data_IF_565527335597
#
_entry.id   IF_565527335597
#
_cell.length_a   1.000
_cell.length_b   1.000
_cell.length_c   1.000
_cell.angle_alpha   90.00
_cell.angle_beta   90.00
_cell.angle_gamma   90.00
#
_symmetry.space_group_name_H-M   'P 1'
#
loop_
_entity.id
_entity.type
_entity.pdbx_description
1 polymer ?
#
# COMPACT_ATOMS: atom_id res chain seq x y z
N UNK A 1 3.65 81.14 -24.97
CA UNK A 1 2.63 81.44 -24.26
C UNK A 1 1.90 80.07 -24.68
N UNK A 2 1.29 79.29 -23.24
CA UNK A 2 0.39 78.17 -23.41
C UNK A 2 1.19 76.59 -23.73
N UNK A 3 1.68 75.44 -23.21
CA UNK A 3 1.25 74.55 -22.47
C UNK A 3 -0.31 74.16 -23.04
N UNK A 4 -0.46 72.43 -23.17
CA UNK A 4 -0.37 71.37 -22.39
C UNK A 4 -0.28 70.36 -23.30
N UNK A 5 0.67 69.52 -22.73
CA UNK A 5 0.90 68.19 -21.91
C UNK A 5 0.34 67.16 -22.32
N UNK A 6 1.03 66.11 -22.58
CA UNK A 6 0.74 64.56 -22.97
C UNK A 6 0.25 64.13 -21.31
N UNK A 7 -0.38 63.10 -21.43
CA UNK A 7 -1.00 62.45 -20.28
C UNK A 7 -1.19 60.98 -21.09
N UNK A 8 -0.23 60.03 -21.40
CA UNK A 8 -0.75 59.13 -21.26
C UNK A 8 -0.41 58.09 -20.05
N UNK A 9 -1.42 56.94 -19.97
CA UNK A 9 -1.74 56.80 -18.02
C UNK A 9 -0.46 55.13 -17.95
N UNK A 10 0.09 56.05 -16.38
CA UNK A 10 0.95 54.55 -15.95
C UNK A 10 0.29 53.70 -15.89
N UNK A 11 1.15 52.32 -16.23
CA UNK A 11 0.96 50.76 -16.85
C UNK A 11 1.98 50.54 -15.85
N UNK A 12 1.66 50.80 -14.72
CA UNK A 12 2.75 49.73 -13.60
C UNK A 12 2.62 47.81 -14.06
N UNK A 13 3.44 47.38 -14.63
CA UNK A 13 3.70 46.49 -14.92
C UNK A 13 4.93 45.30 -14.44
N UNK A 14 4.37 45.14 -13.30
CA UNK A 14 5.85 44.05 -12.37
C UNK A 14 5.77 42.63 -13.02
N UNK A 15 6.97 42.59 -14.06
CA UNK A 15 7.31 41.45 -14.61
C UNK A 15 7.78 40.36 -13.20
N UNK A 16 7.11 39.45 -12.86
CA UNK A 16 7.07 38.80 -11.55
C UNK A 16 7.50 37.88 -12.39
N UNK A 17 8.49 37.15 -12.05
CA UNK A 17 9.50 35.57 -12.66
C UNK A 17 8.80 35.00 -12.77
N UNK A 18 7.41 33.94 -13.42
CA UNK A 18 6.77 33.04 -13.28
C UNK A 18 8.21 31.96 -13.52
N UNK A 19 8.64 31.38 -12.48
CA UNK A 19 9.54 30.24 -12.10
C UNK A 19 8.50 29.50 -12.17
N UNK A 20 8.09 28.90 -13.05
CA UNK A 20 7.02 27.86 -13.33
C UNK A 20 7.37 26.62 -12.06
N UNK A 21 6.89 26.25 -11.02
CA UNK A 21 6.64 25.49 -9.98
C UNK A 21 6.04 24.46 -11.10
N UNK A 22 7.21 23.28 -11.40
CA UNK A 22 6.76 21.81 -11.77
C UNK A 22 6.67 21.47 -10.34
N UNK A 23 5.08 21.44 -10.21
CA UNK A 23 4.67 20.46 -9.10
C UNK A 23 5.20 19.40 -8.97
N UNK A 24 6.41 18.92 -8.27
CA UNK A 24 6.66 17.87 -8.64
C UNK A 24 5.49 16.68 -7.96
N UNK A 25 5.07 16.00 -8.40
CA UNK A 25 3.88 15.24 -8.25
C UNK A 25 4.82 14.21 -7.56
N UNK A 26 4.35 13.89 -6.40
CA UNK A 26 5.13 12.92 -5.43
C UNK A 26 5.51 11.69 -6.28
N UNK A 27 7.19 11.31 -6.50
CA UNK A 27 7.57 10.41 -7.31
C UNK A 27 7.11 9.35 -6.45
N UNK A 28 6.20 8.65 -6.15
CA UNK A 28 6.06 7.59 -5.86
C UNK A 28 6.94 6.50 -5.83
N UNK A 29 7.99 6.46 -5.41
CA UNK A 29 9.22 5.30 -5.42
C UNK A 29 8.40 4.30 -5.74
N UNK A 30 8.95 3.56 -6.71
CA UNK A 30 8.54 2.76 -7.66
C UNK A 30 8.67 1.48 -7.00
N UNK A 31 7.27 0.78 -6.16
CA UNK A 31 7.81 -0.25 -5.76
C UNK A 31 7.85 -1.16 -6.40
N UNK A 32 9.40 -2.42 -7.15
CA UNK A 32 9.60 -3.31 -7.86
C UNK A 32 9.74 -4.07 -6.75
N UNK A 33 8.91 -5.41 -7.36
CA UNK A 33 8.35 -5.52 -8.18
C UNK A 33 6.63 -4.66 -7.46
N UNK A 34 6.05 -4.19 -8.39
CA UNK A 34 4.43 -4.12 -7.74
C UNK A 34 3.88 -4.89 -7.34
N UNK A 35 3.75 -5.82 -7.62
CA UNK A 35 2.75 -7.22 -7.56
C UNK A 35 3.87 -8.75 -7.10
N UNK A 36 3.51 -9.57 -6.68
CA UNK A 36 4.38 -10.67 -5.94
C UNK A 36 3.37 -11.72 -5.39
N UNK A 37 3.66 -12.88 -5.97
CA UNK A 37 2.86 -14.35 -5.53
C UNK A 37 3.58 -14.84 -4.50
N UNK A 38 2.48 -15.33 -3.02
CA UNK A 38 3.37 -15.97 -1.57
C UNK A 38 2.58 -17.04 -1.26
N UNK A 39 3.20 -18.25 -1.43
CA UNK A 39 2.56 -19.26 -0.99
C UNK A 39 2.26 -19.51 0.70
N UNK A 40 1.32 -19.20 1.06
CA UNK A 40 0.94 -19.32 2.27
C UNK A 40 0.00 -20.09 3.09
N UNK A 41 0.45 -20.71 4.15
CA UNK A 41 0.02 -21.51 4.73
C UNK A 41 -0.58 -21.50 6.00
N UNK A 42 -2.05 -21.05 6.57
CA UNK A 42 -2.89 -20.81 6.98
C UNK A 42 -3.70 -22.18 8.04
N UNK A 43 -3.37 -22.96 8.07
CA UNK A 43 -3.66 -24.31 9.05
C UNK A 43 -4.48 -24.65 8.61
N UNK A 44 -5.70 -24.20 9.41
CA UNK A 44 -7.07 -24.94 9.13
C UNK A 44 -8.22 -23.90 8.66
N UNK A 45 -7.64 -22.81 7.97
CA UNK A 45 -8.31 -21.75 7.03
C UNK A 45 -7.84 -22.07 5.85
N UNK A 46 -7.24 -23.39 5.65
CA UNK A 46 -6.38 -23.39 4.57
C UNK A 46 -5.24 -22.57 3.54
N UNK A 47 -4.53 -23.32 3.16
CA UNK A 47 -2.92 -23.24 2.65
C UNK A 47 -3.16 -22.83 1.00
N UNK A 48 -2.39 -21.77 0.15
CA UNK A 48 -2.08 -21.92 -1.31
C UNK A 48 -1.33 -20.36 -1.76
N UNK A 49 -1.50 -20.09 -2.80
CA UNK A 49 -0.89 -18.78 -3.18
C UNK A 49 -1.71 -17.58 -2.74
N UNK A 50 -1.38 -16.50 -2.28
CA UNK A 50 -1.96 -15.12 -2.08
C UNK A 50 -0.66 -13.96 -3.04
N UNK A 51 -1.43 -13.39 -3.73
CA UNK A 51 -1.14 -12.06 -3.94
C UNK A 51 -1.15 -11.03 -3.70
N UNK A 52 0.58 -10.43 -3.23
CA UNK A 52 0.18 -9.30 -2.55
C UNK A 52 0.55 -8.03 -3.35
N UNK A 53 0.02 -7.09 -3.18
CA UNK A 53 0.44 -5.88 -4.40
C UNK A 53 1.02 -4.49 -3.45
N UNK A 54 1.97 -4.00 -3.65
CA UNK A 54 2.76 -3.39 -2.61
C UNK A 54 2.88 -1.83 -3.28
N UNK A 55 2.41 -0.60 -2.71
CA UNK A 55 2.44 0.57 -3.31
C UNK A 55 3.20 1.39 -2.29
N UNK A 56 3.78 2.50 -2.66
CA UNK A 56 4.28 3.43 -1.93
C UNK A 56 4.01 4.72 -2.18
N UNK A 57 3.87 6.03 -1.43
CA UNK A 57 3.56 7.72 -1.15
C UNK A 57 4.49 7.98 -0.59
N UNK A 58 5.92 7.78 -0.84
CA UNK A 58 7.49 8.36 -0.12
C UNK A 58 7.61 7.68 1.42
N UNK A 59 6.83 7.82 1.92
CA UNK A 59 7.68 7.28 3.08
C UNK A 59 6.58 6.07 3.61
N UNK A 60 4.81 6.75 3.08
CA UNK A 60 4.14 5.61 3.51
C UNK A 60 3.62 4.47 2.51
N UNK A 61 3.88 3.14 2.85
CA UNK A 61 3.63 1.90 2.29
C UNK A 61 2.20 1.45 2.23
N UNK A 62 1.56 0.85 1.45
CA UNK A 62 0.25 0.28 1.46
C UNK A 62 0.48 -1.25 1.24
N UNK A 63 0.50 -2.38 1.42
CA UNK A 63 0.30 -3.40 0.69
C UNK A 63 -1.09 -4.31 0.78
N UNK A 64 -2.18 -4.35 -0.53
CA UNK A 64 -3.41 -5.43 -0.78
C UNK A 64 -2.43 -7.05 -1.10
N UNK A 65 -3.61 -7.45 0.43
CA UNK A 65 -3.11 -9.22 -0.11
C UNK A 65 -4.68 -9.52 -0.57
N UNK A 66 -4.75 -10.59 -1.28
CA UNK A 66 -5.49 -10.83 -2.12
C UNK A 66 -5.34 -12.50 -2.34
N UNK A 67 -5.80 -13.73 -1.82
CA UNK A 67 -5.93 -15.11 -1.84
C UNK A 67 -7.09 -15.69 -2.89
N UNK A 68 -7.36 -16.67 -3.69
CA UNK A 68 -8.31 -17.43 -4.21
C UNK A 68 -7.98 -18.46 -3.58
N UNK A 69 -6.83 -19.38 -2.56
CA UNK A 69 -6.66 -20.52 -2.15
C UNK A 69 -7.43 -20.37 -0.68
N UNK A 70 -7.58 -19.55 -0.05
CA UNK A 70 -7.93 -19.16 1.09
C UNK A 70 -9.41 -18.84 0.86
N UNK A 71 -10.13 -19.55 1.67
CA UNK A 71 -11.59 -18.93 1.35
C UNK A 71 -12.06 -18.64 2.71
N UNK A 72 -13.09 -17.65 2.76
CA UNK A 72 -14.02 -17.05 4.17
C UNK A 72 -14.22 -18.03 4.24
N UNK A 73 -14.51 -18.65 5.44
CA UNK A 73 -15.40 -19.90 6.07
C UNK A 73 -16.83 -19.73 6.62
N UNK A 74 -16.79 -17.42 6.81
CA UNK A 74 -18.20 -17.68 7.41
C UNK A 74 -18.06 -16.13 6.37
N UNK A 75 -19.63 -15.52 6.36
CA UNK A 75 -20.17 -14.38 5.66
C UNK A 75 -18.98 -13.23 6.72
N UNK A 76 -17.88 -12.30 6.13
CA UNK A 76 -17.34 -11.39 6.48
C UNK A 76 -17.95 -10.18 6.34
N UNK A 77 -18.22 -8.92 6.99
CA UNK A 77 -18.96 -7.76 6.88
C UNK A 77 -17.13 -7.26 6.34
N UNK A 78 -17.81 -6.37 5.63
CA UNK A 78 -16.56 -4.80 5.16
C UNK A 78 -16.28 -4.49 6.59
N UNK A 79 -14.76 -3.92 6.22
CA UNK A 79 -13.99 -3.92 7.48
C UNK A 79 -14.20 -4.51 8.92
N UNK A 80 -14.54 -5.51 8.54
CA UNK A 80 -14.61 -6.26 9.97
C UNK A 80 -13.58 -7.54 10.18
N UNK A 81 -11.87 -7.30 9.11
CA UNK A 81 -11.34 -8.37 9.38
C UNK A 81 -9.74 -7.12 9.49
N UNK A 82 -9.79 -7.59 10.92
CA UNK A 82 -7.92 -7.15 11.14
C UNK A 82 -7.01 -7.61 10.59
N UNK A 83 -6.11 -7.10 9.13
CA UNK A 83 -5.19 -8.11 8.83
C UNK A 83 -3.62 -7.01 9.34
N UNK A 84 -2.59 -8.10 10.22
CA UNK A 84 -1.83 -7.85 10.54
C UNK A 84 -0.62 -8.64 9.80
N UNK A 85 -0.03 -7.69 8.59
CA UNK A 85 1.06 -8.47 8.01
C UNK A 85 2.81 -7.76 8.18
N UNK A 86 3.40 -8.64 8.12
CA UNK A 86 4.74 -9.27 9.08
C UNK A 86 5.59 -9.75 7.82
N UNK A 87 6.33 -8.52 7.56
CA UNK A 87 7.24 -8.52 6.39
C UNK A 87 8.45 -8.39 6.99
N UNK A 88 9.78 -9.05 6.92
CA UNK A 88 11.82 -9.26 7.03
C UNK A 88 12.27 -8.04 6.61
N UNK A 89 12.38 -7.10 6.72
CA UNK A 89 12.97 -5.75 6.27
C UNK A 89 14.53 -6.01 6.41
N UNK A 90 15.17 -5.85 5.17
CA UNK A 90 16.48 -5.85 4.59
C UNK A 90 17.23 -7.37 5.01
N UNK A 91 16.47 -8.58 5.29
CA UNK A 91 16.47 -9.76 5.82
C UNK A 91 16.81 -10.28 7.38
N UNK A 92 17.00 -8.71 7.98
CA UNK A 92 16.89 -9.00 9.35
C UNK A 92 15.93 -8.58 10.44
N UNK A 93 15.50 -6.83 10.32
CA UNK A 93 14.62 -6.32 10.66
C UNK A 93 13.38 -6.85 10.47
N UNK A 94 12.07 -6.08 10.98
CA UNK A 94 10.56 -6.70 10.48
C UNK A 94 9.96 -5.30 10.34
N UNK A 95 9.20 -5.59 9.37
CA UNK A 95 8.03 -4.04 9.27
C UNK A 95 6.65 -4.76 9.31
N UNK A 96 6.01 -4.05 10.11
CA UNK A 96 4.44 -4.67 10.23
C UNK A 96 3.61 -3.83 8.99
N UNK A 97 2.42 -4.11 8.48
CA UNK A 97 1.22 -3.28 7.60
C UNK A 97 0.12 -4.06 8.04
N UNK A 98 -0.58 -3.09 9.09
CA UNK A 98 -1.73 -3.36 9.37
C UNK A 98 -3.17 -2.43 8.72
N UNK A 99 -4.16 -3.06 8.82
CA UNK A 99 -5.44 -2.37 7.73
C UNK A 99 -6.47 -3.75 8.30
N UNK A 100 -7.85 -2.68 8.62
CA UNK A 100 -9.00 -3.02 8.96
C UNK A 100 -9.95 -2.74 7.77
N UNK A 101 -9.24 -3.17 6.29
CA UNK A 101 -10.02 -2.75 5.06
C UNK A 101 -10.50 -4.00 4.56
N UNK A 102 -11.26 -4.32 4.50
CA UNK A 102 -11.77 -5.14 3.29
C UNK A 102 -12.86 -5.52 2.75
N UNK A 103 -13.23 -6.09 1.41
CA UNK A 103 -14.87 -6.06 1.47
C UNK A 103 -15.57 -6.67 1.86
N UNK A 104 -16.94 -6.78 1.74
CA UNK A 104 -17.74 -7.95 2.40
C UNK A 104 -17.86 -8.83 1.37
N UNK A 105 -17.29 -10.05 2.01
CA UNK A 105 -17.03 -11.54 1.71
C UNK A 105 -18.10 -12.42 2.19
N UNK A 106 -18.92 -13.07 1.12
CA UNK A 106 -19.70 -14.19 1.57
C UNK A 106 -18.78 -15.64 1.72
N UNK A 107 -19.65 -16.35 2.86
CA UNK A 107 -18.84 -17.47 3.20
C UNK A 107 -19.01 -18.67 1.60
N UNK A 108 -17.32 -18.93 1.66
CA UNK A 108 -17.01 -19.19 0.54
C UNK A 108 -16.38 -18.56 -0.82
N UNK A 109 -16.19 -16.80 -0.91
CA UNK A 109 -15.51 -16.63 -1.33
C UNK A 109 -14.14 -16.13 -1.01
N UNK A 110 -13.38 -15.42 -1.86
CA UNK A 110 -11.72 -15.62 -2.31
C UNK A 110 -11.87 -14.35 -0.84
N UNK A 111 -10.60 -14.91 -0.26
CA UNK A 111 -10.06 -14.02 0.99
C UNK A 111 -9.48 -12.88 -0.01
N UNK A 112 -9.76 -11.86 0.58
CA UNK A 112 -9.39 -10.47 0.18
C UNK A 112 -9.52 -8.98 1.29
N UNK A 113 -7.85 -8.93 1.64
CA UNK A 113 -7.69 -8.19 2.69
C UNK A 113 -6.82 -6.61 2.45
N UNK A 114 -7.02 -5.23 2.56
CA UNK A 114 -5.95 -4.27 2.32
C UNK A 114 -7.21 -2.67 2.05
N UNK A 115 -6.27 -1.77 1.59
CA UNK A 115 -5.29 -1.55 1.83
C UNK A 115 -4.55 -1.77 3.65
N UNK A 116 -3.06 -2.38 3.63
CA UNK A 116 -2.79 -2.50 4.87
C UNK A 116 -1.54 -1.47 4.73
N UNK A 117 -1.34 -0.34 5.74
CA UNK A 117 -0.59 0.73 5.54
C UNK A 117 0.52 0.51 6.77
N UNK A 118 1.57 0.68 6.09
CA UNK A 118 2.78 0.56 6.85
C UNK A 118 3.55 1.61 6.78
N UNK A 119 5.05 1.86 7.22
CA UNK A 119 5.93 2.68 6.88
C UNK A 119 7.45 1.78 6.41
N UNK A 120 7.58 2.57 5.14
CA UNK A 120 8.60 2.28 4.77
C UNK A 120 9.83 3.25 4.10
N UNK A 121 11.19 3.01 4.28
CA UNK A 121 12.19 3.83 3.68
C UNK A 121 12.48 3.44 2.33
N UNK A 122 13.18 4.14 1.72
CA UNK A 122 13.72 4.16 -0.02
C UNK A 122 14.90 2.87 0.12
N UNK A 123 14.77 2.32 -0.98
CA UNK A 123 16.13 1.00 -0.60
C UNK A 123 15.65 -0.02 0.34
N UNK A 124 14.65 -0.01 1.17
CA UNK A 124 14.01 -1.18 1.59
C UNK A 124 13.61 -2.62 1.04
N UNK A 125 14.31 -3.40 1.16
CA UNK A 125 14.09 -4.71 0.79
C UNK A 125 13.41 -5.56 1.86
N UNK A 126 11.39 -5.98 1.23
CA UNK A 126 10.26 -6.64 2.14
C UNK A 126 9.84 -7.75 1.76
N UNK A 127 10.14 -8.81 2.61
CA UNK A 127 9.86 -10.21 2.72
C UNK A 127 8.40 -10.69 3.63
N UNK A 128 8.04 -11.18 2.50
CA UNK A 128 6.43 -11.78 3.26
C UNK A 128 6.96 -12.80 4.19
N UNK A 129 6.32 -12.89 5.72
CA UNK A 129 7.14 -13.55 6.91
C UNK A 129 5.36 -14.43 7.26
N UNK A 130 5.11 -13.65 7.64
CA UNK A 130 3.40 -14.22 8.32
C UNK A 130 2.35 -12.76 8.30
N UNK A 131 1.85 -13.68 7.91
CA UNK A 131 -0.28 -12.59 8.25
C UNK A 131 -0.78 -13.07 9.40
N UNK A 132 -1.26 -12.25 9.92
CA UNK A 132 -2.69 -12.45 11.36
C UNK A 132 -3.48 -11.91 10.50
N UNK A 133 -4.65 -12.46 10.49
CA UNK A 133 -6.27 -12.03 9.86
C UNK A 133 -6.86 -12.40 11.69
N UNK A 134 -7.80 -11.07 11.91
CA UNK A 134 -8.54 -11.78 12.91
C UNK A 134 -10.17 -10.97 12.73
N UNK A 135 -10.80 -11.96 12.24
CA UNK A 135 -12.31 -11.81 11.89
C UNK A 135 -13.08 -11.84 13.24
N UNK A 136 -13.99 -10.45 13.00
CA UNK A 136 -15.10 -9.96 13.76
C UNK A 136 -13.99 -9.77 15.55
N UNK A 137 -13.22 -9.54 15.66
CA UNK A 137 -12.19 -10.08 16.86
C UNK A 137 -11.76 -11.18 17.47
N UNK A 138 -12.76 -11.94 17.38
CA UNK A 138 -12.59 -13.39 17.82
C UNK A 138 -11.67 -14.73 17.06
N UNK A 139 -12.05 -14.32 15.96
CA UNK A 139 -11.69 -15.73 15.03
C UNK A 139 -9.95 -15.30 14.54
N UNK A 140 -9.41 -16.24 14.95
CA UNK A 140 -7.41 -15.45 14.61
C UNK A 140 -6.86 -16.73 13.44
N UNK A 141 -6.83 -16.21 12.34
CA UNK A 141 -6.06 -16.96 11.59
C UNK A 141 -4.94 -16.25 11.74
N UNK A 142 -3.64 -17.05 11.66
CA UNK A 142 -2.49 -16.87 11.56
C UNK A 142 -1.78 -17.67 10.16
N UNK A 143 -1.32 -17.16 8.95
CA UNK A 143 -0.92 -17.43 8.09
C UNK A 143 1.06 -17.55 8.17
N UNK A 144 1.47 -18.13 7.88
CA UNK A 144 3.03 -18.31 7.21
C UNK A 144 3.10 -18.37 5.89
N UNK A 145 4.43 -17.60 5.27
CA UNK A 145 5.02 -17.86 4.53
C UNK A 145 5.39 -18.87 3.93
N UNK A 146 5.12 -20.19 3.42
CA UNK A 146 6.05 -21.65 2.91
C UNK A 146 6.60 -21.41 1.79
N UNK A 147 6.81 -19.91 1.12
CA UNK A 147 7.93 -19.67 -0.05
C UNK A 147 8.03 -18.56 0.16
N UNK A 148 9.19 -18.22 -0.37
CA UNK A 148 9.69 -16.28 -1.07
C UNK A 148 8.31 -15.93 -1.78
N UNK A 149 8.30 -15.13 -1.77
CA UNK A 149 7.39 -14.08 -2.34
C UNK A 149 7.85 -14.34 -4.25
N UNK A 150 7.12 -14.07 -5.11
CA UNK A 150 7.62 -14.22 -6.96
C UNK A 150 6.68 -13.22 -7.70
N UNK A 151 7.26 -12.50 -8.70
CA UNK A 151 8.69 -12.30 -8.79
C UNK A 151 9.25 -11.52 -7.46
N UNK A 152 10.58 -11.67 -6.61
CA UNK A 152 11.24 -11.22 -5.74
C UNK A 152 10.99 -10.80 -4.54
N UNK A 153 11.56 -10.00 -3.61
CA UNK A 153 11.09 -9.40 -2.81
C UNK A 153 10.79 -7.91 -3.02
N UNK A 154 9.61 -7.79 -2.08
CA UNK A 154 9.14 -6.04 -2.22
C UNK A 154 10.58 -5.35 -2.36
N UNK A 155 11.33 -4.56 -2.73
CA UNK A 155 12.37 -2.82 -3.02
C UNK A 155 11.22 -2.01 -3.11
N UNK A 156 10.95 -0.91 -1.70
CA UNK A 156 10.33 0.04 -1.54
C UNK A 156 11.60 1.41 -2.38
#
# INVERSE_FOLDING_TARGET
>A
MGRSRSAYATGLGTAVLAVGALAFAPTAAAVDPTTATVSADCGSAGSGEATLKATQDGTAATITLSSSAVKAPIDVAAGSVETTLTMTKNGSDTATFTGKSNPAMSAGDDVNSGPLDGTVAAGDVMEAKSVKLVIFGTITVNCTATSPQSPGPFTF
#
